data_IF_063777226070
#
_entry.id   IF_063777226070
#
_cell.length_a   1.000
_cell.length_b   1.000
_cell.length_c   1.000
_cell.angle_alpha   90.00
_cell.angle_beta   90.00
_cell.angle_gamma   90.00
#
_symmetry.space_group_name_H-M   'P 1'
#
loop_
_entity.id
_entity.type
_entity.pdbx_description
1 polymer ?
#
# COMPACT_ATOMS: atom_id res chain seq x y z
N UNK A 1 1.31 13.78 19.68
CA UNK A 1 1.64 13.68 18.32
C UNK A 1 2.31 14.72 17.65
N UNK A 2 1.06 16.07 17.78
CA UNK A 2 1.96 17.44 17.04
C UNK A 2 2.85 17.53 18.35
N UNK A 3 3.65 17.29 18.99
CA UNK A 3 4.77 17.27 20.22
C UNK A 3 6.08 16.65 19.56
N UNK A 4 5.60 15.34 19.73
CA UNK A 4 6.76 14.47 18.37
C UNK A 4 6.96 15.52 16.76
N UNK A 5 5.67 15.68 16.21
CA UNK A 5 6.18 16.36 14.90
C UNK A 5 6.78 18.07 14.90
N UNK A 6 6.85 18.46 16.13
CA UNK A 6 7.64 19.72 16.48
C UNK A 6 8.76 19.16 16.98
N UNK A 7 9.10 18.43 17.58
CA UNK A 7 10.76 17.40 18.31
C UNK A 7 11.32 17.30 17.45
N UNK A 8 11.07 16.31 16.26
CA UNK A 8 11.43 15.44 14.85
C UNK A 8 12.00 17.10 13.91
N UNK A 9 10.94 18.24 13.57
CA UNK A 9 11.06 19.55 13.23
C UNK A 9 12.15 20.41 13.95
N UNK A 10 12.04 20.05 14.95
CA UNK A 10 13.11 21.56 15.79
C UNK A 10 14.17 21.28 15.81
N UNK A 11 14.80 19.64 15.49
CA UNK A 11 16.22 19.71 15.82
C UNK A 11 16.56 19.98 14.15
N UNK A 12 15.96 20.05 13.00
CA UNK A 12 15.72 20.59 11.94
C UNK A 12 16.95 19.57 11.13
N UNK A 13 17.16 18.70 11.82
CA UNK A 13 17.71 17.60 11.17
C UNK A 13 16.79 16.71 9.77
N UNK A 14 15.72 16.06 10.37
CA UNK A 14 14.88 15.63 10.11
C UNK A 14 13.85 15.95 9.41
N UNK A 15 13.34 15.59 8.17
CA UNK A 15 12.10 15.77 7.14
C UNK A 15 10.93 14.81 7.47
N UNK A 16 9.85 15.56 7.83
CA UNK A 16 8.48 13.79 7.77
C UNK A 16 7.96 14.11 6.64
N UNK A 17 8.09 12.82 5.88
CA UNK A 17 7.22 12.12 4.54
C UNK A 17 6.15 12.55 5.39
N UNK A 18 5.55 11.32 5.73
CA UNK A 18 4.43 11.05 6.14
C UNK A 18 4.00 10.33 7.36
N UNK A 19 2.59 10.57 7.80
CA UNK A 19 2.42 9.65 9.08
C UNK A 19 1.33 8.74 8.73
N UNK A 20 1.65 7.27 8.55
CA UNK A 20 0.95 6.41 8.68
C UNK A 20 -0.03 6.29 9.91
N UNK A 21 -1.33 6.21 9.85
CA UNK A 21 -2.18 6.22 10.78
C UNK A 21 -2.93 4.92 10.91
N UNK A 22 -2.39 3.87 11.71
CA UNK A 22 -3.15 2.70 11.57
C UNK A 22 -4.01 2.30 13.00
N UNK A 23 -5.55 2.42 12.66
CA UNK A 23 -6.47 2.26 13.41
C UNK A 23 -6.68 0.72 13.74
N UNK A 24 -7.06 0.40 14.60
CA UNK A 24 -6.97 -1.24 14.83
C UNK A 24 -8.20 -1.40 16.36
N UNK A 25 -8.85 -2.55 16.33
CA UNK A 25 -10.31 -2.98 17.19
C UNK A 25 -9.48 -4.05 17.30
N UNK A 26 -10.25 -4.46 18.86
CA UNK A 26 -10.19 -5.82 19.51
C UNK A 26 -11.70 -6.74 18.74
N UNK A 27 -10.85 -7.76 18.96
CA UNK A 27 -12.31 -8.98 18.45
C UNK A 27 -13.46 -8.95 19.15
N UNK A 28 -14.13 -8.19 19.49
CA UNK A 28 -15.27 -8.31 19.82
C UNK A 28 -16.43 -7.94 18.71
N UNK A 29 -17.41 -8.94 18.88
CA UNK A 29 -18.47 -9.13 18.00
C UNK A 29 -17.67 -9.12 16.81
N UNK A 30 -18.74 -8.86 15.33
CA UNK A 30 -18.27 -9.41 14.00
C UNK A 30 -16.81 -8.73 13.61
N UNK A 31 -16.08 -9.53 12.85
CA UNK A 31 -15.22 -8.84 12.12
C UNK A 31 -15.52 -7.90 11.08
N UNK A 32 -16.87 -7.83 10.33
CA UNK A 32 -17.05 -6.66 9.57
C UNK A 32 -17.34 -5.29 10.52
N UNK A 33 -18.38 -5.30 11.52
CA UNK A 33 -18.21 -4.48 12.84
C UNK A 33 -16.94 -4.12 13.16
N UNK A 34 -16.14 -5.05 13.43
CA UNK A 34 -14.41 -4.59 14.11
C UNK A 34 -13.58 -3.47 12.57
N UNK A 35 -13.91 -4.18 11.74
CA UNK A 35 -13.64 -3.51 10.39
C UNK A 35 -14.01 -2.13 10.52
N UNK A 36 -15.46 -1.54 10.48
CA UNK A 36 -16.23 -0.70 10.24
C UNK A 36 -15.64 0.64 11.56
N UNK A 37 -15.97 0.00 12.64
CA UNK A 37 -15.13 0.44 14.04
C UNK A 37 -13.60 1.39 13.64
N UNK A 38 -12.99 0.58 13.05
CA UNK A 38 -11.05 1.11 12.90
C UNK A 38 -11.14 2.13 12.02
N UNK A 39 -11.87 1.78 10.69
CA UNK A 39 -12.24 3.05 10.03
C UNK A 39 -12.98 4.49 10.73
N UNK A 40 -13.49 4.03 11.20
CA UNK A 40 -14.22 5.27 11.84
C UNK A 40 -13.33 5.86 12.92
N UNK A 41 -12.57 5.66 13.58
CA UNK A 41 -11.52 6.10 14.47
C UNK A 41 -10.66 6.29 13.89
N UNK A 42 -10.25 6.05 12.58
CA UNK A 42 -8.97 6.32 12.08
C UNK A 42 -10.01 7.77 11.29
N UNK A 43 -10.67 7.91 10.74
CA UNK A 43 -11.05 8.89 10.22
C UNK A 43 -11.65 9.75 10.75
N UNK A 44 -11.95 9.69 11.99
CA UNK A 44 -12.30 11.01 13.29
C UNK A 44 -11.28 11.38 13.67
N UNK A 45 -10.39 10.43 13.94
CA UNK A 45 -8.60 11.44 14.48
C UNK A 45 -7.91 11.95 13.28
N UNK A 46 -8.32 11.56 12.09
CA UNK A 46 -7.91 12.60 11.55
C UNK A 46 -8.62 14.03 11.21
N UNK A 47 -10.13 14.24 11.42
CA UNK A 47 -10.76 15.01 11.30
C UNK A 47 -10.41 15.79 12.45
N UNK A 48 -10.27 15.61 13.91
CA UNK A 48 -9.99 15.64 15.31
C UNK A 48 -8.39 16.28 15.02
N UNK A 49 -7.62 16.07 14.36
CA UNK A 49 -6.29 16.33 14.09
C UNK A 49 -6.07 17.38 13.26
N UNK A 50 -6.65 17.71 12.07
CA UNK A 50 -7.30 18.35 11.38
C UNK A 50 -7.67 20.05 11.90
N UNK A 51 -9.21 19.66 12.87
CA UNK A 51 -9.10 21.16 13.45
C UNK A 51 -8.27 21.27 14.70
N UNK A 52 -7.26 20.84 15.10
CA UNK A 52 -6.32 21.35 16.33
C UNK A 52 -5.00 21.47 15.80
N UNK A 53 -4.67 22.08 14.10
CA UNK A 53 -3.88 23.12 13.90
C UNK A 53 -4.17 23.44 13.07
N UNK A 54 -3.85 25.44 12.69
CA UNK A 54 -4.17 26.19 11.92
C UNK A 54 -3.34 25.39 10.44
N UNK A 55 -2.62 24.49 9.80
CA UNK A 55 -1.53 24.07 8.91
C UNK A 55 -3.38 22.78 8.46
N UNK A 56 -4.17 22.83 8.06
CA UNK A 56 -5.00 21.57 7.81
C UNK A 56 -4.81 21.30 6.38
N UNK A 57 -3.76 21.68 5.43
CA UNK A 57 -3.32 21.20 4.26
C UNK A 57 -2.10 20.52 4.60
N UNK A 58 -0.98 20.68 5.80
CA UNK A 58 -0.08 19.90 6.09
C UNK A 58 -0.84 18.54 7.00
N UNK A 59 -2.19 18.82 7.46
CA UNK A 59 -2.38 17.69 8.05
C UNK A 59 -2.98 17.11 7.31
N UNK A 60 -3.79 17.03 6.04
CA UNK A 60 -4.13 16.15 4.61
C UNK A 60 -2.91 15.86 4.00
N UNK A 61 -1.85 16.41 3.88
CA UNK A 61 -0.74 15.83 2.81
C UNK A 61 0.20 14.87 3.99
N UNK A 62 0.28 14.79 5.01
CA UNK A 62 1.80 14.13 5.93
C UNK A 62 0.22 13.34 6.69
N UNK A 63 -1.05 13.02 7.06
CA UNK A 63 -1.25 11.71 7.64
C UNK A 63 -2.25 10.96 6.63
N UNK A 64 -1.64 10.03 6.58
CA UNK A 64 -2.50 8.65 5.81
C UNK A 64 -3.06 7.94 6.51
N UNK A 65 -4.58 7.68 6.76
CA UNK A 65 -5.46 7.05 7.92
C UNK A 65 -5.64 5.35 7.40
N UNK A 66 -5.33 5.02 7.58
CA UNK A 66 -5.53 3.69 7.51
C UNK A 66 -6.29 2.46 8.50
N UNK A 67 -6.50 1.24 8.53
CA UNK A 67 -7.46 0.48 9.15
C UNK A 67 -7.33 -0.66 8.40
N UNK A 68 -7.19 -1.74 9.58
CA UNK A 68 -6.97 -3.04 9.31
C UNK A 68 -8.23 -3.95 10.14
N UNK A 69 -9.07 -3.38 11.16
CA UNK A 69 -10.15 -4.47 11.33
C UNK A 69 -9.53 -4.67 12.99
N UNK A 70 -9.37 -6.14 13.32
CA UNK A 70 -8.87 -6.56 14.33
C UNK A 70 -7.64 -7.15 13.51
N UNK A 71 -6.76 -6.81 14.93
CA UNK A 71 -5.24 -7.10 15.01
C UNK A 71 -4.35 -8.76 15.55
N UNK A 72 -4.98 -9.36 14.98
CA UNK A 72 -4.29 -10.63 15.01
C UNK A 72 -3.24 -10.78 15.26
N UNK A 73 -2.66 -10.35 14.48
CA UNK A 73 -0.87 -10.66 14.82
C UNK A 73 -0.04 -9.55 15.86
N UNK A 74 -1.09 -9.04 16.38
CA UNK A 74 -0.20 -8.38 17.75
C UNK A 74 -1.12 -9.25 19.01
N UNK A 75 -2.46 -9.42 18.55
CA UNK A 75 -3.22 -10.18 19.76
C UNK A 75 -2.24 -11.58 19.79
N UNK A 76 -1.79 -12.78 18.44
CA UNK A 76 -0.66 -13.71 18.97
C UNK A 76 0.60 -12.73 19.59
N UNK A 77 1.39 -11.66 19.79
CA UNK A 77 2.55 -11.12 20.45
C UNK A 77 2.40 -11.09 21.81
N UNK A 78 1.52 -10.53 22.12
CA UNK A 78 0.71 -10.29 23.71
C UNK A 78 0.52 -11.70 24.00
N UNK A 79 -0.29 -13.00 23.30
CA UNK A 79 -0.20 -14.08 24.34
C UNK A 79 1.13 -15.01 24.12
N UNK A 80 1.69 -14.72 22.67
CA UNK A 80 3.09 -14.97 22.99
C UNK A 80 4.13 -14.63 23.98
N UNK A 81 4.13 -13.38 24.61
CA UNK A 81 4.81 -13.10 25.96
C UNK A 81 4.15 -13.73 26.92
N UNK A 82 3.12 -13.90 27.37
CA UNK A 82 2.28 -13.79 28.42
C UNK A 82 2.40 -15.49 28.93
N UNK A 83 3.17 -15.74 29.67
CA UNK A 83 3.40 -16.91 30.69
C UNK A 83 2.96 -17.67 31.45
N UNK A 84 1.85 -16.36 32.10
CA UNK A 84 0.69 -16.59 32.89
C UNK A 84 -0.69 -17.43 32.52
N UNK A 85 -1.08 -17.85 30.75
CA UNK A 85 -1.76 -18.62 30.40
C UNK A 85 -1.76 -19.48 30.37
N UNK A 86 -2.85 -20.55 31.28
CA UNK A 86 -2.95 -21.55 31.66
C UNK A 86 -2.72 -22.45 30.40
N UNK A 87 -3.44 -22.34 29.02
CA UNK A 87 -3.66 -22.74 28.03
C UNK A 87 -2.73 -22.09 26.78
N UNK A 88 -2.12 -21.50 26.94
CA UNK A 88 -1.26 -20.73 25.89
C UNK A 88 -0.58 -21.34 24.72
N UNK A 89 -0.27 -22.96 24.84
CA UNK A 89 -0.45 -23.59 23.61
C UNK A 89 -1.24 -23.80 22.70
N UNK A 90 -2.68 -24.24 23.33
CA UNK A 90 -4.00 -23.98 22.81
C UNK A 90 -4.33 -22.79 21.66
N UNK A 91 -4.24 -21.58 22.39
CA UNK A 91 -4.50 -20.33 22.33
C UNK A 91 -3.50 -19.73 20.67
N UNK A 92 -2.71 -20.02 21.27
CA UNK A 92 -1.88 -19.51 19.93
C UNK A 92 -1.92 -20.93 18.93
N UNK A 93 -2.13 -21.94 19.25
CA UNK A 93 -3.10 -22.53 17.58
C UNK A 93 -4.02 -21.78 17.10
N UNK A 94 -5.11 -21.81 18.14
CA UNK A 94 -5.94 -20.55 17.54
C UNK A 94 -5.63 -19.93 16.35
N UNK A 95 -4.97 -19.33 17.25
CA UNK A 95 -4.75 -17.93 16.79
C UNK A 95 -3.73 -17.69 15.12
N UNK A 96 -3.36 -19.45 14.78
CA UNK A 96 -2.50 -19.54 13.41
C UNK A 96 -3.34 -20.72 12.68
N UNK A 97 -4.38 -21.09 13.23
CA UNK A 97 -4.96 -22.54 12.27
C UNK A 97 -5.99 -21.76 11.58
N UNK A 98 -7.08 -20.72 12.62
CA UNK A 98 -8.90 -20.59 12.30
C UNK A 98 -8.68 -19.44 11.70
N UNK A 99 -8.79 -19.72 10.19
CA UNK A 99 -8.27 -18.25 9.51
C UNK A 99 -9.79 -17.81 9.22
N UNK A 100 -11.06 -17.76 9.65
CA UNK A 100 -11.91 -16.87 9.72
C UNK A 100 -12.11 -16.14 10.87
N UNK A 101 -12.30 -15.20 11.06
CA UNK A 101 -11.82 -14.24 12.25
C UNK A 101 -13.02 -14.04 13.21
N UNK A 102 -14.53 -14.41 12.95
CA UNK A 102 -15.44 -14.22 14.30
C UNK A 102 -15.57 -15.97 14.78
N UNK A 103 -14.70 -16.95 13.89
CA UNK A 103 -14.88 -18.19 14.39
C UNK A 103 -13.38 -18.55 15.05
N UNK A 104 -12.60 -17.64 14.93
CA UNK A 104 -11.19 -17.79 15.90
C UNK A 104 -11.62 -16.67 17.04
N UNK A 105 -12.54 -15.62 17.12
CA UNK A 105 -12.71 -15.12 18.38
C UNK A 105 -14.04 -16.26 19.29
N UNK A 106 -14.94 -16.74 18.44
CA UNK A 106 -15.46 -17.97 19.16
C UNK A 106 -14.51 -19.21 19.55
N UNK A 107 -13.89 -19.70 19.05
CA UNK A 107 -13.16 -20.67 19.18
C UNK A 107 -11.92 -20.38 20.63
N UNK A 108 -11.71 -19.07 20.95
CA UNK A 108 -11.28 -18.41 22.01
C UNK A 108 -11.74 -18.69 23.16
N UNK A 109 -13.33 -18.24 23.09
CA UNK A 109 -14.23 -18.49 24.50
C UNK A 109 -14.25 -19.95 25.45
N UNK A 110 -14.01 -21.24 24.33
CA UNK A 110 -13.40 -22.56 25.18
C UNK A 110 -12.45 -22.78 26.26
N UNK A 111 -11.61 -21.54 26.31
CA UNK A 111 -10.30 -21.25 27.34
C UNK A 111 -11.03 -19.73 28.30
N UNK A 112 -12.29 -20.28 28.62
CA UNK A 112 -13.17 -19.38 29.41
C UNK A 112 -12.19 -18.47 30.40
N UNK A 113 -11.58 -18.80 31.45
CA UNK A 113 -10.51 -18.28 32.62
C UNK A 113 -9.19 -17.57 31.55
N UNK A 114 -8.92 -17.94 30.67
CA UNK A 114 -7.57 -17.53 29.64
C UNK A 114 -7.88 -16.16 29.01
N UNK A 115 -9.28 -16.62 28.27
CA UNK A 115 -10.06 -15.57 27.49
C UNK A 115 -10.49 -14.71 28.10
N UNK A 116 -11.24 -14.82 29.26
CA UNK A 116 -11.18 -13.15 30.12
C UNK A 116 -10.11 -12.42 30.92
N UNK A 117 -8.72 -13.19 30.67
CA UNK A 117 -7.80 -12.38 31.02
C UNK A 117 -7.12 -11.64 29.66
N UNK A 118 -7.30 -12.22 28.73
CA UNK A 118 -7.14 -11.61 27.33
C UNK A 118 -8.27 -10.50 26.85
N UNK A 119 -9.06 -10.62 27.05
CA UNK A 119 -10.18 -9.35 27.15
C UNK A 119 -9.79 -8.57 27.63
N UNK A 120 -9.39 -8.57 28.77
CA UNK A 120 -9.60 -7.37 30.12
C UNK A 120 -8.00 -6.48 29.86
N UNK A 121 -7.38 -7.40 29.77
CA UNK A 121 -5.43 -7.60 29.48
C UNK A 121 -5.41 -6.89 28.35
N UNK A 122 -5.29 -7.22 27.27
CA UNK A 122 -4.75 -7.24 26.16
C UNK A 122 -5.96 -6.75 25.03
N UNK A 123 -7.42 -6.82 24.87
CA UNK A 123 -7.99 -6.23 23.96
C UNK A 123 -7.76 -4.68 23.73
N UNK A 124 -7.87 -4.31 25.50
CA UNK A 124 -7.75 -2.72 25.54
C UNK A 124 -6.70 -2.48 24.73
N UNK A 125 -5.03 -2.69 24.70
CA UNK A 125 -4.21 -2.73 23.67
C UNK A 125 -4.39 -2.67 22.35
N UNK A 126 -5.42 -3.13 21.67
CA UNK A 126 -5.79 -4.13 20.44
C UNK A 126 -6.30 -2.64 19.56
N UNK A 127 -7.20 -1.77 21.06
CA UNK A 127 -8.20 -0.56 20.30
C UNK A 127 -7.24 0.29 20.52
N UNK A 128 -6.29 0.66 19.26
CA UNK A 128 -5.45 1.76 19.21
C UNK A 128 -5.50 2.18 18.30
N UNK A 129 -5.04 3.40 17.88
CA UNK A 129 -4.28 3.97 16.23
C UNK A 129 -3.07 4.38 16.22
N UNK A 130 -1.84 3.40 15.95
CA UNK A 130 -0.77 3.74 15.58
C UNK A 130 -0.13 4.34 14.56
N UNK A 131 1.00 5.20 14.92
CA UNK A 131 1.32 6.37 14.57
C UNK A 131 2.35 5.82 13.80
N UNK A 132 3.25 5.50 12.52
CA UNK A 132 4.41 5.07 11.89
C UNK A 132 4.72 6.54 11.07
N UNK A 133 5.89 7.10 12.00
CA UNK A 133 6.51 8.45 11.09
C UNK A 133 7.53 7.73 9.87
N UNK A 134 7.00 8.30 8.70
CA UNK A 134 8.48 7.85 7.89
C UNK A 134 9.21 9.42 7.61
N UNK A 135 10.80 9.57 8.02
CA UNK A 135 11.61 10.50 7.63
C UNK A 135 12.62 10.24 7.12
N UNK A 136 13.38 11.45 6.82
CA UNK A 136 14.14 11.32 6.01
C UNK A 136 15.28 12.62 6.29
N UNK A 137 16.56 12.39 6.69
CA UNK A 137 17.24 12.94 7.23
C UNK A 137 17.11 14.52 6.08
N UNK A 138 17.16 15.99 6.41
CA UNK A 138 17.53 17.29 5.45
C UNK A 138 19.27 16.81 4.81
N UNK A 139 19.20 16.86 3.75
CA UNK A 139 19.92 16.78 2.40
C UNK A 139 20.70 15.20 2.55
N UNK A 140 20.05 14.40 3.12
CA UNK A 140 19.66 12.87 2.62
C UNK A 140 18.72 12.40 1.58
N UNK A 141 19.12 12.57 0.56
CA UNK A 141 18.59 11.57 -0.39
C UNK A 141 18.84 10.12 -0.48
N UNK A 142 18.03 9.44 0.15
CA UNK A 142 18.02 7.57 0.24
C UNK A 142 19.69 7.26 0.30
N UNK A 143 20.01 6.52 1.66
CA UNK A 143 20.66 5.61 1.49
C UNK A 143 19.98 4.46 0.87
N UNK A 144 20.47 3.46 -0.15
CA UNK A 144 20.07 2.19 0.35
C UNK A 144 21.80 1.96 0.48
N UNK A 145 22.06 0.82 1.14
CA UNK A 145 23.29 0.09 1.27
C UNK A 145 23.52 -0.70 -0.13
N UNK A 146 23.67 0.23 -1.18
CA UNK A 146 24.26 0.41 -2.38
C UNK A 146 23.87 1.84 -3.17
N UNK A 147 24.94 2.85 -2.86
CA UNK A 147 25.29 4.31 -2.89
C UNK A 147 25.06 4.26 -4.03
N UNK A 148 24.02 5.48 -4.30
CA UNK A 148 24.01 6.31 -5.33
C UNK A 148 23.38 7.80 -4.75
N UNK A 149 24.56 9.02 -5.02
CA UNK A 149 24.48 10.25 -5.32
C UNK A 149 23.49 10.30 -5.72
N UNK A 150 22.50 11.46 -4.64
CA UNK A 150 21.61 12.37 -5.67
C UNK A 150 21.41 12.23 -7.06
N UNK A 151 20.44 11.25 -7.76
CA UNK A 151 20.59 11.46 -9.35
C UNK A 151 19.68 12.49 -9.60
N UNK A 152 20.13 13.92 -9.62
CA UNK A 152 19.00 14.93 -9.79
C UNK A 152 18.74 14.82 -11.47
N UNK A 153 19.71 14.36 -12.15
CA UNK A 153 19.31 14.05 -13.51
C UNK A 153 17.85 13.06 -13.98
N UNK A 154 18.28 11.99 -12.31
CA UNK A 154 16.95 11.14 -12.93
C UNK A 154 15.41 11.58 -12.57
N UNK A 155 15.90 12.30 -10.98
CA UNK A 155 14.95 13.28 -10.48
C UNK A 155 13.99 13.95 -11.16
N UNK A 156 14.74 14.68 -12.61
CA UNK A 156 14.57 15.74 -13.48
C UNK A 156 13.68 14.75 -14.97
N UNK A 157 14.76 13.98 -15.38
CA UNK A 157 13.57 13.14 -16.17
C UNK A 157 12.84 12.34 -15.46
N UNK A 158 11.83 12.26 -14.36
CA UNK A 158 10.71 11.87 -14.10
C UNK A 158 9.80 12.94 -13.94
N UNK A 159 10.20 14.29 -13.63
CA UNK A 159 9.22 15.49 -13.63
C UNK A 159 9.17 16.14 -14.71
N UNK A 160 10.08 15.53 -16.10
CA UNK A 160 9.29 15.84 -17.10
C UNK A 160 8.62 14.99 -17.79
N UNK A 161 8.01 13.62 -17.41
CA UNK A 161 7.46 12.45 -17.89
C UNK A 161 6.57 13.15 -17.21
N UNK A 162 6.28 13.73 -15.75
CA UNK A 162 5.27 13.91 -14.66
C UNK A 162 4.49 15.35 -15.81
N UNK A 163 5.10 16.11 -16.23
CA UNK A 163 4.94 17.14 -17.00
C UNK A 163 4.48 17.21 -18.81
N UNK A 164 4.46 15.54 -18.92
CA UNK A 164 4.10 14.72 -19.88
C UNK A 164 5.68 15.78 -21.47
N UNK A 165 6.44 16.22 -21.14
CA UNK A 165 7.45 16.28 -21.72
C UNK A 165 8.86 15.22 -22.18
N UNK A 166 8.04 13.77 -22.55
CA UNK A 166 8.46 12.85 -22.75
C UNK A 166 9.93 12.50 -23.24
N UNK A 167 9.79 13.33 -24.45
CA UNK A 167 11.25 13.29 -25.26
C UNK A 167 12.12 13.88 -25.06
N UNK A 168 12.33 15.11 -24.01
CA UNK A 168 13.21 15.37 -23.11
C UNK A 168 13.68 14.48 -22.00
N UNK A 169 12.57 13.89 -21.41
CA UNK A 169 12.63 12.83 -20.53
C UNK A 169 13.59 12.00 -21.02
N UNK A 170 12.93 11.15 -22.56
CA UNK A 170 14.06 10.16 -22.93
C UNK A 170 15.09 10.68 -23.12
N UNK A 171 15.49 11.38 -23.82
CA UNK A 171 16.97 11.46 -24.32
C UNK A 171 17.79 11.71 -22.94
N UNK A 172 17.33 12.44 -21.87
CA UNK A 172 18.41 12.24 -20.56
C UNK A 172 18.65 10.83 -19.79
N UNK A 173 17.17 10.22 -20.00
CA UNK A 173 17.27 8.52 -19.75
C UNK A 173 17.69 7.71 -20.55
N UNK A 174 18.07 7.69 -21.76
CA UNK A 174 18.93 6.77 -22.82
C UNK A 174 20.26 6.83 -22.60
N UNK A 175 20.66 8.76 -22.03
CA UNK A 175 22.11 9.00 -22.08
C UNK A 175 23.02 8.75 -21.02
N UNK A 176 22.31 8.38 -19.91
CA UNK A 176 22.86 8.42 -18.22
C UNK A 176 21.92 7.23 -17.58
N UNK A 177 20.97 6.51 -18.40
CA UNK A 177 20.38 5.09 -17.46
C UNK A 177 20.48 4.03 -18.57
N UNK A 178 20.37 4.51 -19.59
CA UNK A 178 20.04 3.31 -20.42
C UNK A 178 18.24 2.59 -20.34
N UNK A 179 17.89 1.23 -20.69
CA UNK A 179 16.67 0.78 -21.33
C UNK A 179 15.71 -0.01 -19.75
N UNK A 180 15.59 1.33 -19.01
CA UNK A 180 15.04 1.61 -17.55
C UNK A 180 13.40 1.43 -17.74
N UNK A 181 12.65 1.28 -16.61
CA UNK A 181 11.13 1.40 -17.03
C UNK A 181 10.70 2.85 -17.47
N UNK A 182 11.01 4.01 -16.94
CA UNK A 182 10.26 5.34 -17.10
C UNK A 182 11.20 5.73 -18.59
N UNK A 183 12.13 5.03 -19.17
CA UNK A 183 12.40 4.78 -20.35
C UNK A 183 11.18 4.19 -21.30
N UNK A 184 10.84 2.95 -21.24
CA UNK A 184 9.81 2.39 -21.29
C UNK A 184 8.39 3.08 -21.82
N UNK A 185 7.81 4.24 -20.54
CA UNK A 185 6.94 4.88 -20.48
C UNK A 185 7.39 5.92 -21.44
N UNK A 186 8.27 6.53 -21.30
CA UNK A 186 8.42 7.44 -22.29
C UNK A 186 8.79 7.11 -24.02
N UNK A 187 8.81 6.04 -24.37
CA UNK A 187 8.93 5.27 -25.75
C UNK A 187 7.31 5.01 -26.25
N UNK A 188 6.56 4.35 -25.20
CA UNK A 188 5.17 4.02 -25.11
C UNK A 188 4.34 5.87 -25.29
N UNK A 189 5.08 6.72 -24.60
CA UNK A 189 4.19 7.65 -24.63
C UNK A 189 4.35 8.48 -26.01
N UNK A 190 5.70 8.07 -26.55
CA UNK A 190 6.32 9.10 -27.56
C UNK A 190 5.22 7.84 -29.16
N UNK A 191 4.19 6.70 -28.72
CA UNK A 191 4.48 5.72 -29.46
C UNK A 191 5.33 4.79 -30.65
N UNK A 192 6.26 4.40 -29.86
CA UNK A 192 7.16 4.11 -29.75
C UNK A 192 7.05 1.92 -29.62
N UNK A 193 5.85 2.15 -29.25
CA UNK A 193 5.06 0.58 -28.77
C UNK A 193 6.42 -0.11 -28.62
N UNK A 194 6.48 -0.63 -30.42
CA UNK A 194 7.35 -2.27 -30.17
C UNK A 194 8.98 -2.15 -29.52
N UNK A 195 9.53 -0.80 -29.38
CA UNK A 195 10.89 -0.62 -28.86
C UNK A 195 10.67 -0.27 -26.74
N UNK A 196 9.48 0.54 -26.73
CA UNK A 196 8.80 0.03 -25.37
C UNK A 196 8.44 -1.15 -24.32
N UNK A 197 7.87 -1.91 -25.60
CA UNK A 197 7.70 -3.81 -25.23
C UNK A 197 9.09 -4.34 -24.98
N UNK A 198 10.13 -4.37 -25.37
CA UNK A 198 11.28 -4.74 -25.34
C UNK A 198 11.69 -4.14 -24.45
N UNK A 199 12.17 -3.22 -23.85
CA UNK A 199 12.29 -2.06 -22.87
C UNK A 199 11.73 -2.88 -21.54
N UNK A 200 10.26 -2.90 -21.86
CA UNK A 200 9.07 -3.06 -20.57
C UNK A 200 9.42 -4.50 -19.82
N UNK A 201 9.47 -5.16 -20.88
CA UNK A 201 9.80 -6.99 -20.85
C UNK A 201 11.10 -7.37 -20.19
N UNK A 202 12.34 -6.55 -19.95
CA UNK A 202 13.52 -6.61 -19.46
C UNK A 202 13.01 -6.10 -17.89
N UNK A 203 12.29 -5.17 -17.42
CA UNK A 203 11.81 -4.67 -16.37
C UNK A 203 11.12 -6.12 -15.03
N UNK A 204 11.51 -5.73 -13.83
CA UNK A 204 10.80 -6.47 -12.87
C UNK A 204 9.43 -6.66 -12.66
N UNK A 205 9.15 -8.16 -12.34
CA UNK A 205 7.44 -8.57 -12.71
C UNK A 205 7.02 -7.54 -11.89
N UNK A 206 5.93 -6.58 -11.45
CA UNK A 206 4.82 -5.98 -10.98
C UNK A 206 3.86 -5.43 -11.43
N UNK A 207 2.86 -5.39 -10.72
CA UNK A 207 1.24 -5.53 -11.03
C UNK A 207 1.45 -3.86 -12.27
N UNK A 208 1.53 -2.66 -11.86
CA UNK A 208 1.85 -1.59 -12.91
C UNK A 208 2.67 -1.92 -14.51
N UNK A 209 4.27 -2.52 -13.93
CA UNK A 209 4.64 -3.23 -15.27
C UNK A 209 3.41 -4.26 -16.12
N UNK A 210 3.38 -4.87 -15.40
CA UNK A 210 2.25 -5.68 -16.21
C UNK A 210 0.93 -5.23 -17.00
N UNK A 211 0.28 -4.19 -16.42
CA UNK A 211 -0.79 -3.45 -16.82
C UNK A 211 -0.43 -2.54 -17.68
N UNK A 212 0.82 -2.31 -18.32
CA UNK A 212 1.59 -1.33 -19.37
C UNK A 212 2.18 -2.45 -20.16
N UNK A 213 2.71 -3.33 -19.69
CA UNK A 213 2.71 -4.65 -21.03
C UNK A 213 1.41 -5.09 -22.03
N UNK A 214 0.03 -5.35 -21.14
CA UNK A 214 -1.00 -5.16 -21.85
C UNK A 214 -1.51 -4.29 -22.68
N UNK A 215 -1.17 -2.93 -22.60
CA UNK A 215 -1.63 -1.74 -23.10
C UNK A 215 -0.96 -1.77 -24.51
N UNK A 216 0.54 -2.03 -24.41
CA UNK A 216 1.39 -2.32 -25.26
C UNK A 216 1.43 -3.36 -26.48
N UNK A 217 0.97 -4.36 -25.53
CA UNK A 217 0.67 -5.59 -26.72
C UNK A 217 -0.52 -5.56 -27.52
N UNK A 218 -1.94 -5.13 -26.48
CA UNK A 218 -3.08 -3.98 -27.21
C UNK A 218 -2.50 -3.63 -28.23
N UNK A 219 -1.95 -2.49 -28.01
CA UNK A 219 -1.66 -1.70 -29.45
C UNK A 219 -0.53 -2.25 -30.71
N UNK A 220 0.04 -3.22 -30.30
CA UNK A 220 0.52 -4.02 -31.36
C UNK A 220 -0.34 -5.28 -32.02
N UNK A 221 -1.74 -5.45 -31.53
CA UNK A 221 -2.50 -6.21 -31.97
C UNK A 221 -2.36 -7.76 -31.39
N UNK A 222 -2.02 -7.53 -30.77
CA UNK A 222 -1.51 -9.14 -29.56
C UNK A 222 -2.14 -9.63 -28.43
N UNK A 223 -3.13 -9.75 -28.60
CA UNK A 223 -4.72 -9.61 -28.13
C UNK A 223 -4.45 -10.38 -26.77
N UNK A 224 -4.21 -11.71 -26.98
CA UNK A 224 -4.00 -12.92 -26.53
C UNK A 224 -2.99 -12.83 -25.54
N UNK A 225 -1.78 -12.17 -25.23
CA UNK A 225 -1.09 -11.42 -24.86
C UNK A 225 -1.06 -10.20 -23.75
N UNK A 226 -1.66 -9.53 -24.44
CA UNK A 226 -2.32 -8.46 -23.51
C UNK A 226 -3.16 -8.92 -22.54
N UNK A 227 -3.98 -10.13 -22.78
CA UNK A 227 -5.17 -10.96 -21.63
C UNK A 227 -4.50 -11.37 -20.86
N UNK A 228 -3.62 -11.89 -20.76
CA UNK A 228 -2.13 -12.69 -20.21
C UNK A 228 -1.67 -11.44 -19.01
N UNK A 229 -1.41 -10.64 -19.78
CA UNK A 229 -0.83 -9.63 -18.68
C UNK A 229 -1.66 -8.77 -18.19
N UNK A 230 -2.86 -8.39 -18.39
CA UNK A 230 -3.32 -7.89 -17.44
C UNK A 230 -4.04 -8.79 -16.51
N UNK A 231 -4.83 -9.77 -16.83
CA UNK A 231 -5.41 -10.62 -15.72
C UNK A 231 -4.12 -10.92 -14.30
N UNK A 232 -3.04 -11.22 -15.24
CA UNK A 232 -1.69 -10.68 -14.08
C UNK A 232 -1.92 -10.02 -13.50
N UNK A 233 -1.93 -8.65 -13.84
CA UNK A 233 -1.74 -7.29 -13.52
C UNK A 233 -2.93 -6.71 -11.92
N UNK A 234 -3.93 -7.24 -12.43
CA UNK A 234 -5.52 -7.69 -11.73
C UNK A 234 -5.19 -8.62 -10.47
N UNK A 235 -4.22 -9.99 -10.22
CA UNK A 235 -3.99 -10.52 -9.47
C UNK A 235 -2.84 -10.25 -8.65
N UNK A 236 -2.03 -9.09 -9.04
CA UNK A 236 -1.10 -8.42 -8.22
C UNK A 236 -1.82 -7.51 -7.63
N UNK A 237 -3.04 -6.72 -7.81
CA UNK A 237 -3.16 -5.81 -7.50
C UNK A 237 -5.04 -5.06 -8.18
N UNK A 238 -5.66 -5.72 -7.26
CA UNK A 238 -7.41 -5.66 -7.93
C UNK A 238 -7.36 -4.32 -8.08
N UNK A 239 -6.86 -3.09 -7.74
CA UNK A 239 -7.21 -2.01 -8.17
C UNK A 239 -7.19 -1.27 -9.89
N UNK A 240 -6.41 -2.45 -10.27
CA UNK A 240 -6.12 -2.16 -11.92
C UNK A 240 -7.54 -2.60 -12.64
N UNK A 241 -8.53 -3.25 -12.05
CA UNK A 241 -9.70 -3.74 -12.51
C UNK A 241 -10.21 -2.25 -12.78
N UNK A 242 -10.40 -1.58 -11.52
CA UNK A 242 -11.16 -0.43 -11.81
C UNK A 242 -10.36 1.06 -12.75
N UNK A 243 -8.69 0.88 -12.81
CA UNK A 243 -8.20 1.67 -13.96
C UNK A 243 -8.72 1.32 -15.57
N UNK A 244 -8.41 0.09 -15.25
CA UNK A 244 -8.49 -1.09 -17.06
C UNK A 244 -9.95 -0.51 -17.58
N UNK A 245 -10.99 0.06 -16.35
CA UNK A 245 -12.24 0.79 -16.99
C UNK A 245 -12.24 2.19 -17.69
N UNK A 246 -11.04 2.51 -17.78
CA UNK A 246 -10.70 4.59 -17.82
C UNK A 246 -10.19 3.92 -19.06
N UNK A 247 -9.12 3.10 -19.18
CA UNK A 247 -8.03 2.73 -20.22
C UNK A 247 -8.71 2.18 -21.60
N UNK A 248 -9.06 2.77 -22.63
CA UNK A 248 -9.27 2.53 -23.87
C UNK A 248 -9.13 0.94 -24.33
N UNK A 249 -7.56 0.97 -24.37
CA UNK A 249 -7.43 -0.37 -25.06
C UNK A 249 -7.26 -1.71 -23.67
N UNK A 250 -7.72 -1.24 -22.93
CA UNK A 250 -7.77 -2.60 -21.63
C UNK A 250 -9.42 -2.31 -21.41
N UNK A 251 -10.12 -1.30 -21.42
CA UNK A 251 -11.57 -1.70 -21.53
C UNK A 251 -12.12 -2.77 -22.61
N UNK A 252 -11.57 -2.49 -24.08
CA UNK A 252 -11.57 -3.01 -24.96
C UNK A 252 -11.40 -4.68 -24.49
N UNK A 253 -10.35 -5.00 -24.09
CA UNK A 253 -9.95 -6.14 -23.26
C UNK A 253 -11.14 -6.83 -22.50
N UNK A 254 -11.44 -5.99 -21.37
CA UNK A 254 -12.69 -6.21 -20.58
C UNK A 254 -13.66 -6.79 -21.06
N UNK A 255 -14.94 -5.75 -22.27
CA UNK A 255 -15.56 -5.85 -22.55
C UNK A 255 -15.85 -7.32 -23.57
N UNK A 256 -14.40 -7.39 -24.25
CA UNK A 256 -14.42 -8.89 -25.37
C UNK A 256 -14.37 -9.85 -25.00
N UNK A 257 -13.66 -10.28 -23.66
CA UNK A 257 -13.40 -11.14 -23.15
C UNK A 257 -14.24 -11.42 -21.76
N UNK A 258 -15.14 -10.53 -21.65
CA UNK A 258 -16.07 -10.12 -20.38
C UNK A 258 -15.64 -10.39 -19.07
N UNK A 259 -14.34 -9.59 -18.62
CA UNK A 259 -13.72 -10.07 -17.88
C UNK A 259 -14.24 -8.94 -16.45
N UNK A 260 -14.42 -10.14 -15.07
CA UNK A 260 -14.60 -8.98 -13.58
C UNK A 260 -16.44 -8.52 -13.51
N UNK A 261 -17.04 -9.19 -14.31
CA UNK A 261 -18.44 -8.91 -14.31
C UNK A 261 -18.73 -8.92 -13.20
N UNK A 262 -18.68 -9.47 -11.74
CA UNK A 262 -19.62 -9.63 -10.73
C UNK A 262 -18.84 -8.70 -9.59
N UNK A 263 -17.34 -7.89 -10.24
CA UNK A 263 -16.86 -6.80 -9.22
C UNK A 263 -16.99 -5.22 -10.00
N UNK A 264 -18.22 -5.39 -10.20
CA UNK A 264 -18.67 -4.12 -10.93
C UNK A 264 -19.60 -3.29 -10.30
N UNK A 265 -19.86 -3.54 -8.72
CA UNK A 265 -21.12 -2.80 -8.07
C UNK A 265 -20.31 -2.90 -6.87
#
# INVERSE_FOLDING_TARGET
VFETIRGINYTGEFLIDSIRMTATSSPEGSSEMNLFLSRERALALKKYLAARTEDREGVDTLFRPRWTGEDWSRLHELVLSDDSLANKAGILRILKETKNPDSREHALREYASDYKRIRERYYPLLRCVEFNFHLHRRDMIQDTIVMPVIDSTYMHAVSLIENRQYKQALSMLEESYGEDYNTAVCLMSLGYDSRALDVMLKQPDTSDRNYLLSILYSRLGREKEALKMYVRSCDQDDSKIWRGKLDPEINKLIVTYNLYKDELY
#
